data_IF_011369670515
#
_entry.id   IF_011369670515
#
_cell.length_a   1.000
_cell.length_b   1.000
_cell.length_c   1.000
_cell.angle_alpha   90.00
_cell.angle_beta   90.00
_cell.angle_gamma   90.00
#
_symmetry.space_group_name_H-M   'P 1'
#
loop_
_entity.id
_entity.type
_entity.pdbx_description
1 polymer ?
#
# COMPACT_ATOMS: atom_id res chain seq x y z
N UNK A 1 9.59 66.45 23.91
CA UNK A 1 9.17 67.46 22.51
C UNK A 1 10.43 67.14 21.73
N UNK A 2 10.43 67.35 20.00
CA UNK A 2 9.70 66.90 19.18
C UNK A 2 9.79 65.58 18.10
N UNK A 3 8.26 65.55 18.06
CA UNK A 3 7.94 64.28 17.01
C UNK A 3 8.77 64.72 15.63
N UNK A 4 9.28 64.14 14.85
CA UNK A 4 9.02 64.24 13.63
C UNK A 4 9.38 62.81 12.60
N UNK A 5 7.66 62.79 12.24
CA UNK A 5 7.00 61.79 11.21
C UNK A 5 7.23 61.96 9.87
N UNK A 6 7.46 61.39 8.67
CA UNK A 6 7.31 61.22 7.50
C UNK A 6 8.30 61.40 6.38
N UNK A 7 8.48 60.42 5.58
CA UNK A 7 6.96 59.68 4.68
C UNK A 7 7.73 58.86 3.76
N UNK A 8 7.22 57.79 2.92
CA UNK A 8 7.25 56.84 2.13
C UNK A 8 8.30 56.72 1.24
N UNK A 9 8.74 55.32 1.01
CA UNK A 9 8.33 55.01 -0.95
C UNK A 9 8.53 53.15 -0.38
N UNK A 10 7.35 52.77 -0.90
CA UNK A 10 6.98 51.17 -0.99
C UNK A 10 7.33 50.69 -2.58
N UNK A 11 8.52 49.86 -2.59
CA UNK A 11 8.85 49.35 -3.96
C UNK A 11 8.93 48.21 -4.00
N UNK A 12 7.46 48.03 -4.69
CA UNK A 12 6.89 46.66 -5.07
C UNK A 12 7.06 46.22 -5.85
N UNK A 13 8.05 44.95 -6.14
CA UNK A 13 8.35 44.20 -7.94
C UNK A 13 7.76 42.83 -8.36
N UNK A 14 6.79 43.38 -8.81
CA UNK A 14 5.78 42.75 -9.13
C UNK A 14 5.90 41.71 -10.03
N UNK A 15 6.03 40.11 -10.40
CA UNK A 15 6.97 39.37 -10.84
C UNK A 15 5.73 39.24 -12.05
N UNK A 16 6.78 38.39 -13.33
CA UNK A 16 6.45 38.17 -14.27
C UNK A 16 6.57 36.90 -14.39
N UNK A 17 6.08 35.52 -14.23
CA UNK A 17 6.22 34.27 -14.49
C UNK A 17 5.72 34.14 -16.17
N UNK A 18 6.50 34.04 -16.89
CA UNK A 18 5.84 33.52 -17.53
C UNK A 18 5.53 31.90 -18.27
N UNK A 19 4.14 31.83 -18.45
CA UNK A 19 3.54 30.70 -18.67
C UNK A 19 3.50 30.28 -20.36
N UNK A 20 4.21 29.03 -20.03
CA UNK A 20 4.38 28.31 -21.52
C UNK A 20 2.79 27.90 -21.78
N UNK A 21 1.98 27.85 -22.23
CA UNK A 21 1.15 27.23 -22.76
C UNK A 21 1.11 26.46 -23.87
N UNK A 22 0.83 25.44 -24.04
CA UNK A 22 0.68 24.57 -25.18
C UNK A 22 -0.87 24.88 -25.88
N UNK A 23 -1.39 25.45 -26.63
CA UNK A 23 -2.66 25.03 -27.27
C UNK A 23 -2.10 24.57 -29.15
N UNK A 24 -2.88 23.67 -29.51
CA UNK A 24 -2.96 22.95 -30.54
C UNK A 24 -3.36 23.91 -31.15
N UNK A 25 -2.45 23.36 -32.50
CA UNK A 25 -3.19 24.04 -33.70
C UNK A 25 -3.55 22.55 -34.87
N UNK A 26 -4.98 22.55 -35.55
CA UNK A 26 -5.53 21.74 -35.91
C UNK A 26 -4.98 22.34 -37.83
N UNK A 27 -5.19 20.88 -39.08
CA UNK A 27 -6.09 21.12 -39.74
C UNK A 27 -5.87 20.35 -40.90
N UNK A 28 -6.65 19.32 -41.27
CA UNK A 28 -7.18 18.95 -42.95
C UNK A 28 -6.31 18.05 -43.54
N UNK A 29 -7.05 16.70 -43.87
CA UNK A 29 -7.97 16.78 -45.48
C UNK A 29 -7.85 15.07 -45.71
N UNK A 30 -9.09 14.80 -46.07
CA UNK A 30 -9.73 13.68 -46.90
C UNK A 30 -8.81 12.45 -47.78
N UNK A 31 -9.30 11.44 -47.25
CA UNK A 31 -9.38 10.49 -49.06
C UNK A 31 -10.38 9.45 -48.47
N UNK A 32 -11.13 9.08 -49.64
CA UNK A 32 -12.01 7.79 -49.52
C UNK A 32 -11.14 6.62 -50.75
N UNK A 33 -11.75 5.58 -50.46
CA UNK A 33 -12.05 4.35 -50.83
C UNK A 33 -11.02 3.48 -50.55
N UNK A 34 -11.94 2.25 -50.09
CA UNK A 34 -11.46 0.72 -50.15
C UNK A 34 -9.62 0.40 -51.00
N UNK A 35 -9.41 -0.28 -49.93
CA UNK A 35 -8.84 -1.84 -50.75
C UNK A 35 -7.97 -2.46 -49.34
N UNK A 36 -8.64 -3.63 -49.32
CA UNK A 36 -7.60 -4.99 -48.61
C UNK A 36 -6.17 -4.65 -48.11
N UNK A 37 -6.37 -5.49 -46.87
CA UNK A 37 -5.76 -6.61 -46.35
C UNK A 37 -6.30 -7.21 -44.84
N UNK A 38 -6.22 -8.28 -45.32
CA UNK A 38 -6.31 -9.23 -43.83
C UNK A 38 -4.77 -9.31 -43.17
N UNK A 39 -4.89 -8.41 -42.55
CA UNK A 39 -4.08 -8.80 -40.69
C UNK A 39 -4.66 -8.98 -39.36
N UNK A 40 -4.44 -10.53 -39.82
CA UNK A 40 -4.99 -11.34 -37.84
C UNK A 40 -3.11 -10.94 -37.47
N UNK A 41 -3.39 -9.82 -37.06
CA UNK A 41 -2.60 -9.61 -35.72
C UNK A 41 -2.82 -10.38 -34.66
N UNK A 42 -1.91 -11.49 -35.00
CA UNK A 42 -1.68 -12.26 -33.79
C UNK A 42 -1.33 -11.63 -32.77
N UNK A 43 -2.22 -10.86 -31.99
CA UNK A 43 -1.51 -10.35 -30.70
C UNK A 43 -2.16 -11.19 -29.87
N UNK A 44 -0.69 -12.05 -30.02
CA UNK A 44 -0.12 -12.61 -28.35
C UNK A 44 -0.03 -12.54 -27.37
N UNK A 45 -1.31 -12.42 -26.82
CA UNK A 45 -1.56 -11.80 -24.87
C UNK A 45 -0.57 -12.51 -24.59
N UNK A 46 0.55 -11.81 -24.16
CA UNK A 46 1.59 -12.22 -23.21
C UNK A 46 1.12 -12.06 -22.05
N UNK A 47 0.44 -12.71 -21.08
CA UNK A 47 0.16 -13.20 -20.23
C UNK A 47 1.15 -12.95 -19.43
N UNK A 48 0.90 -11.84 -18.93
CA UNK A 48 2.23 -11.42 -17.83
C UNK A 48 2.67 -12.26 -16.97
N UNK A 49 3.67 -12.88 -16.71
CA UNK A 49 3.75 -13.99 -15.83
C UNK A 49 3.18 -13.43 -14.12
N UNK A 50 2.70 -14.26 -13.74
CA UNK A 50 2.04 -14.36 -12.30
C UNK A 50 2.75 -14.84 -11.14
N UNK A 51 3.42 -14.36 -10.09
CA UNK A 51 4.08 -14.63 -8.87
C UNK A 51 3.12 -15.85 -8.47
N UNK A 52 3.39 -17.17 -8.44
CA UNK A 52 2.37 -18.04 -7.60
C UNK A 52 2.77 -19.42 -7.01
N UNK A 53 4.07 -18.88 -6.58
CA UNK A 53 4.58 -20.03 -5.50
C UNK A 53 3.90 -19.71 -4.14
N UNK A 54 3.70 -21.13 -4.00
CA UNK A 54 2.68 -21.42 -2.74
C UNK A 54 3.51 -22.01 -1.53
N UNK A 55 3.57 -21.44 -0.05
CA UNK A 55 3.80 -21.40 1.11
C UNK A 55 2.79 -21.99 1.72
N UNK A 56 3.30 -23.19 2.51
CA UNK A 56 2.08 -23.57 3.97
C UNK A 56 2.56 -22.99 4.97
N UNK A 57 1.87 -23.23 5.98
CA UNK A 57 2.32 -22.61 7.42
C UNK A 57 3.37 -23.73 8.32
N UNK A 58 3.30 -25.03 7.76
CA UNK A 58 3.92 -25.84 8.08
C UNK A 58 5.84 -25.67 7.78
N UNK A 59 5.92 -24.27 7.04
CA UNK A 59 6.97 -24.18 6.30
C UNK A 59 7.95 -23.12 6.84
N UNK A 60 6.90 -22.46 7.56
CA UNK A 60 7.37 -21.34 8.35
C UNK A 60 7.62 -21.25 9.84
N UNK A 61 7.36 -22.78 10.32
CA UNK A 61 7.62 -22.88 11.85
C UNK A 61 8.11 -24.42 12.27
N UNK A 62 8.78 -23.68 13.25
CA UNK A 62 9.80 -25.57 13.60
C UNK A 62 9.65 -25.73 14.92
N UNK A 63 9.06 -26.37 15.82
CA UNK A 63 8.51 -27.16 17.18
C UNK A 63 7.72 -26.05 17.61
N UNK A 64 7.16 -25.32 16.82
CA UNK A 64 6.20 -24.24 16.91
C UNK A 64 6.54 -22.84 17.12
N UNK A 65 7.78 -22.99 16.64
CA UNK A 65 8.25 -21.09 16.46
C UNK A 65 8.23 -20.99 14.82
N UNK A 66 7.80 -19.43 15.03
CA UNK A 66 8.14 -19.11 13.78
C UNK A 66 9.44 -18.59 12.88
N UNK A 67 9.77 -18.97 12.28
CA UNK A 67 10.83 -19.09 11.45
C UNK A 67 11.44 -18.22 10.68
N UNK A 68 11.81 -16.00 11.01
CA UNK A 68 11.50 -15.35 10.48
C UNK A 68 12.35 -15.42 9.10
N UNK A 69 13.82 -15.97 9.21
CA UNK A 69 14.63 -16.29 8.25
C UNK A 69 14.06 -16.94 7.33
N UNK A 70 13.16 -18.08 7.32
CA UNK A 70 12.41 -18.24 6.12
C UNK A 70 11.58 -17.86 5.49
N UNK A 71 10.52 -17.14 6.38
CA UNK A 71 9.58 -15.65 5.83
C UNK A 71 10.45 -15.05 5.45
N UNK A 72 11.79 -14.19 5.43
CA UNK A 72 12.55 -13.32 5.27
C UNK A 72 12.75 -14.12 3.51
N UNK A 73 13.45 -15.17 3.43
CA UNK A 73 13.48 -15.50 2.51
C UNK A 73 12.54 -15.77 1.39
N UNK A 74 11.11 -16.29 1.91
CA UNK A 74 10.06 -16.19 1.06
C UNK A 74 9.55 -15.04 0.12
N UNK A 75 9.87 -13.78 0.89
CA UNK A 75 9.90 -12.46 0.55
C UNK A 75 10.64 -11.73 -0.30
N UNK A 76 12.30 -12.28 -0.33
CA UNK A 76 12.73 -12.21 -1.43
C UNK A 76 12.98 -12.99 -2.26
N UNK A 77 11.91 -14.11 -2.43
CA UNK A 77 12.15 -15.32 -3.70
C UNK A 77 11.05 -14.23 -4.51
N UNK A 78 9.62 -13.88 -3.65
CA UNK A 78 9.05 -12.60 -4.41
C UNK A 78 9.12 -11.14 -4.79
N UNK A 79 10.32 -10.85 -4.16
CA UNK A 79 10.96 -9.98 -4.67
C UNK A 79 12.06 -9.88 -6.04
N UNK A 80 12.35 -10.99 -5.96
CA UNK A 80 13.27 -11.21 -7.24
C UNK A 80 12.25 -11.42 -8.48
N UNK A 81 10.87 -12.08 -8.26
CA UNK A 81 10.04 -11.90 -9.13
C UNK A 81 9.38 -11.01 -9.49
N UNK A 82 9.45 -10.24 -9.02
CA UNK A 82 8.70 -8.59 -8.84
C UNK A 82 10.14 -7.89 -9.50
N UNK A 83 11.63 -8.10 -10.17
CA UNK A 83 12.49 -7.17 -9.97
C UNK A 83 12.56 -6.06 -9.34
N UNK A 84 11.85 -6.50 -7.60
CA UNK A 84 12.51 -5.37 -6.26
C UNK A 84 13.96 -5.73 -5.93
N UNK A 85 14.82 -5.07 -6.05
CA UNK A 85 16.20 -5.10 -5.16
C UNK A 85 15.91 -5.16 -4.02
N UNK A 86 16.42 -6.40 -3.12
CA UNK A 86 16.53 -6.21 -1.58
C UNK A 86 17.81 -5.93 -1.12
N UNK A 87 17.75 -4.62 -1.04
CA UNK A 87 19.05 -3.46 -0.63
C UNK A 87 19.39 -4.10 0.64
N UNK A 88 20.97 -2.91 0.88
CA UNK A 88 21.61 -3.38 2.43
C UNK A 88 20.61 -2.74 3.31
N UNK A 89 19.97 -1.26 3.28
CA UNK A 89 18.06 -0.78 3.85
C UNK A 89 17.47 -2.06 4.26
N UNK A 90 17.20 -2.76 3.53
CA UNK A 90 15.88 -3.79 3.32
C UNK A 90 16.29 -4.59 4.72
N UNK A 91 18.23 -5.16 4.39
CA UNK A 91 18.65 -6.04 4.88
C UNK A 91 18.53 -6.01 6.56
N UNK A 92 18.77 -4.43 6.58
CA UNK A 92 18.92 -4.15 8.08
C UNK A 92 17.76 -3.43 8.91
N UNK A 93 16.68 -3.35 7.69
CA UNK A 93 15.35 -2.80 8.58
C UNK A 93 14.26 -3.06 8.19
N UNK A 94 14.24 -4.19 7.38
CA UNK A 94 13.12 -5.38 6.84
C UNK A 94 12.71 -5.79 8.17
N UNK A 95 11.54 -5.97 8.47
CA UNK A 95 10.99 -7.12 9.28
C UNK A 95 9.98 -8.11 8.64
N UNK A 96 9.92 -9.39 9.14
CA UNK A 96 8.54 -9.97 9.17
C UNK A 96 7.81 -10.65 10.54
N UNK A 97 6.70 -10.65 10.18
CA UNK A 97 5.84 -11.02 11.89
C UNK A 97 4.32 -11.50 11.46
N UNK A 98 4.61 -12.60 12.12
CA UNK A 98 2.81 -13.34 12.11
C UNK A 98 1.89 -12.90 13.14
N UNK A 99 2.30 -11.41 14.14
CA UNK A 99 1.38 -11.24 14.94
C UNK A 99 1.64 -11.99 16.07
N UNK A 100 2.23 -12.93 16.55
CA UNK A 100 1.86 -13.80 17.27
C UNK A 100 0.88 -14.59 17.16
N UNK A 101 -0.35 -14.55 16.27
CA UNK A 101 -0.96 -15.45 15.58
C UNK A 101 -1.04 -17.11 15.08
N UNK A 102 0.61 -17.45 15.25
CA UNK A 102 1.01 -18.73 14.83
C UNK A 102 0.24 -19.39 13.07
N UNK A 103 0.47 -18.25 12.30
CA UNK A 103 -0.49 -18.41 11.27
C UNK A 103 -0.08 -17.74 9.69
N UNK A 104 1.36 -17.44 9.95
CA UNK A 104 2.33 -16.45 8.81
C UNK A 104 1.79 -17.20 7.23
N UNK A 105 1.26 -18.10 6.73
CA UNK A 105 0.51 -18.73 5.77
C UNK A 105 -0.41 -17.38 5.17
N UNK A 106 -1.45 -17.53 6.09
CA UNK A 106 -2.54 -16.56 5.99
C UNK A 106 -2.78 -15.47 6.60
N UNK A 107 -2.32 -15.36 7.73
CA UNK A 107 -2.52 -13.67 8.39
C UNK A 107 -0.66 -12.88 9.19
N UNK A 108 -0.30 -12.36 8.29
CA UNK A 108 1.07 -12.24 8.66
C UNK A 108 1.25 -11.02 7.63
N UNK A 109 2.76 -10.56 7.64
CA UNK A 109 3.28 -9.56 6.63
C UNK A 109 4.76 -9.71 6.84
N UNK A 110 5.41 -8.86 5.70
CA UNK A 110 6.68 -8.13 5.46
C UNK A 110 6.44 -6.90 5.57
N UNK A 111 7.64 -6.25 6.23
CA UNK A 111 7.44 -4.99 6.51
C UNK A 111 8.75 -3.76 6.80
N UNK A 112 8.89 -2.78 6.10
CA UNK A 112 9.82 -1.99 6.07
C UNK A 112 9.23 -1.03 6.61
N UNK A 113 9.58 0.18 7.44
CA UNK A 113 9.18 1.54 7.72
C UNK A 113 10.58 2.55 7.38
N UNK A 114 10.26 3.13 5.37
CA UNK A 114 11.31 3.29 5.55
C UNK A 114 11.32 5.02 5.85
N UNK A 115 10.43 5.64 6.80
CA UNK A 115 10.03 6.73 7.81
C UNK A 115 9.33 6.63 8.70
N UNK A 116 9.60 6.79 9.95
CA UNK A 116 8.89 7.21 11.42
C UNK A 116 8.85 8.08 11.49
N UNK A 117 9.10 9.39 11.67
CA UNK A 117 9.19 10.97 12.20
C UNK A 117 8.13 11.30 12.74
N UNK A 118 8.50 11.76 14.32
CA UNK A 118 7.56 12.28 15.52
C UNK A 118 7.55 13.27 16.08
N UNK A 119 8.60 14.16 14.98
CA UNK A 119 8.79 15.60 15.15
C UNK A 119 8.30 16.08 13.76
N UNK A 120 8.17 15.77 12.72
CA UNK A 120 7.65 15.83 11.20
C UNK A 120 6.47 15.77 10.79
N UNK A 121 6.47 14.52 11.88
CA UNK A 121 4.65 13.95 11.90
C UNK A 121 4.21 13.24 10.62
N UNK A 122 5.14 12.36 9.68
CA UNK A 122 5.03 11.92 8.34
C UNK A 122 5.50 10.09 8.31
N UNK A 123 5.16 9.37 7.69
CA UNK A 123 5.23 8.00 7.75
C UNK A 123 5.44 7.78 6.39
N UNK A 124 6.69 6.38 6.29
CA UNK A 124 6.30 5.96 4.71
C UNK A 124 6.66 4.45 5.20
N UNK A 125 6.04 3.46 4.52
CA UNK A 125 6.18 1.90 4.66
C UNK A 125 6.42 1.55 3.68
N UNK A 126 6.77 0.06 3.20
CA UNK A 126 5.93 -0.42 2.38
C UNK A 126 5.90 -1.86 3.47
N UNK A 127 4.73 -2.32 2.97
CA UNK A 127 3.87 -3.67 2.91
C UNK A 127 4.21 -4.90 1.64
N UNK A 128 4.69 -6.07 2.39
CA UNK A 128 4.69 -7.01 1.11
C UNK A 128 4.08 -8.56 2.14
N UNK A 129 3.09 -8.54 1.19
CA UNK A 129 2.17 -9.74 1.30
C UNK A 129 2.48 -10.78 0.55
N UNK A 130 2.47 -12.30 1.12
CA UNK A 130 2.66 -13.55 0.09
C UNK A 130 1.28 -13.83 -0.49
N UNK A 131 1.22 -15.08 -1.53
CA UNK A 131 -0.12 -15.30 -2.21
C UNK A 131 -1.01 -15.19 -1.05
N UNK A 132 -2.23 -14.42 -1.20
CA UNK A 132 -3.12 -14.55 -0.30
C UNK A 132 -3.41 -14.35 0.99
N UNK A 133 -1.90 -13.71 1.70
CA UNK A 133 -1.48 -13.43 3.00
C UNK A 133 -2.77 -12.57 3.47
N UNK A 134 -3.13 -12.22 5.05
CA UNK A 134 -3.67 -10.99 5.21
C UNK A 134 -2.47 -10.56 6.56
N UNK A 135 -3.03 -8.82 6.40
CA UNK A 135 -2.74 -8.42 7.88
C UNK A 135 -4.17 -8.57 8.69
N UNK A 136 -3.80 -8.53 9.98
CA UNK A 136 -4.72 -8.76 10.74
C UNK A 136 -5.80 -7.41 11.14
N UNK A 137 -7.23 -7.24 10.95
CA UNK A 137 -7.64 -6.39 10.82
C UNK A 137 -7.50 -5.33 12.12
N UNK A 138 -7.37 -3.99 11.97
CA UNK A 138 -6.64 -3.27 13.14
C UNK A 138 -7.01 -1.32 12.67
N UNK A 139 -7.40 -1.10 13.84
CA UNK A 139 -6.99 0.57 13.60
C UNK A 139 -5.87 1.31 14.44
N UNK A 140 -6.21 2.81 13.73
CA UNK A 140 -4.87 3.49 14.51
C UNK A 140 -6.15 4.28 15.26
N UNK A 141 -5.77 4.52 16.50
CA UNK A 141 -6.75 5.61 17.88
C UNK A 141 -5.34 6.64 17.85
N UNK A 142 -5.93 7.89 18.24
CA UNK A 142 -5.22 8.86 19.08
C UNK A 142 -4.73 8.56 20.55
N UNK A 143 -3.49 9.09 20.47
CA UNK A 143 -2.78 9.25 21.43
C UNK A 143 -2.50 10.60 22.43
N UNK A 144 -1.27 10.93 22.37
CA UNK A 144 -0.67 12.17 22.27
C UNK A 144 -0.31 12.54 20.42
N UNK A 145 -0.68 11.82 19.82
CA UNK A 145 -0.19 12.40 18.19
C UNK A 145 -1.97 11.81 17.73
N UNK A 146 -2.01 13.00 16.86
CA UNK A 146 -2.99 12.05 16.06
C UNK A 146 -3.30 10.86 15.65
N UNK A 147 -4.95 10.47 15.52
CA UNK A 147 -4.73 9.45 14.78
C UNK A 147 -4.14 9.21 13.50
N UNK A 148 -3.60 8.36 12.97
CA UNK A 148 -2.63 7.58 11.56
C UNK A 148 -4.16 8.04 10.75
N UNK A 149 -3.74 8.95 9.40
CA UNK A 149 -4.60 8.69 8.01
C UNK A 149 -3.65 7.87 7.63
N UNK A 150 -4.21 7.19 6.66
CA UNK A 150 -2.99 6.64 5.49
C UNK A 150 -3.82 6.98 4.37
N UNK A 151 -2.17 6.56 3.15
CA UNK A 151 -3.16 6.19 1.92
C UNK A 151 -2.07 4.94 1.48
N UNK A 152 -2.75 3.90 0.57
CA UNK A 152 -1.83 2.81 0.09
C UNK A 152 -1.79 3.28 -1.84
N UNK A 153 -0.90 2.30 -2.41
CA UNK A 153 -1.06 2.21 -3.37
C UNK A 153 0.01 0.91 -3.72
N UNK A 154 -0.67 0.51 -4.77
CA UNK A 154 -0.07 -0.79 -5.04
C UNK A 154 0.69 -1.19 -6.33
N UNK A 155 2.07 -1.59 -5.55
CA UNK A 155 3.17 -1.59 -6.45
C UNK A 155 3.26 -3.01 -7.45
N UNK A 156 2.83 -3.81 -7.08
CA UNK A 156 3.23 -5.43 -7.36
C UNK A 156 1.91 -5.99 -6.86
N UNK A 157 1.00 -6.84 -7.96
CA UNK A 157 -0.16 -7.71 -7.49
C UNK A 157 -1.01 -7.14 -7.22
N UNK A 158 -2.28 -6.76 -6.50
CA UNK A 158 -3.10 -6.36 -6.17
C UNK A 158 -3.24 -7.02 -4.76
N UNK A 159 -4.64 -6.31 -4.20
CA UNK A 159 -5.04 -6.06 -2.46
C UNK A 159 -6.84 -6.30 -2.80
N UNK A 160 -7.39 -7.01 -1.78
CA UNK A 160 -8.52 -6.29 -1.00
C UNK A 160 -8.01 -5.50 -0.35
N UNK A 161 -8.01 -4.40 -0.56
CA UNK A 161 -8.95 -3.48 0.61
C UNK A 161 -9.67 -3.23 1.40
N UNK A 162 -10.02 -3.60 2.60
CA UNK A 162 -10.77 -4.16 3.54
C UNK A 162 -11.62 -2.68 4.44
N UNK A 163 -12.61 -2.38 4.28
CA UNK A 163 -12.79 -1.14 5.53
C UNK A 163 -14.36 -1.22 6.22
N UNK A 164 -14.72 -1.09 7.47
CA UNK A 164 -15.83 -1.45 8.31
C UNK A 164 -16.78 -0.34 8.21
N UNK A 165 -16.33 0.76 6.79
CA UNK A 165 -16.89 1.87 6.51
C UNK A 165 -17.52 1.31 5.00
N UNK A 166 -19.09 1.48 4.81
CA UNK A 166 -19.53 0.89 3.40
C UNK A 166 -20.60 -0.26 3.36
N UNK A 167 -21.36 -0.32 2.16
CA UNK A 167 -21.87 -1.72 2.26
C UNK A 167 -21.03 -2.93 2.18
N UNK A 168 -21.51 -4.35 3.03
CA UNK A 168 -20.93 -5.45 3.23
C UNK A 168 -20.22 -5.64 1.34
N UNK A 169 -19.35 -6.20 0.78
CA UNK A 169 -19.13 -6.61 -0.40
C UNK A 169 -19.49 -8.36 -0.63
N UNK A 170 -20.28 -8.58 -1.48
CA UNK A 170 -20.61 -9.94 -2.13
C UNK A 170 -19.23 -10.68 -2.06
N UNK A 171 -19.50 -12.01 -1.63
CA UNK A 171 -18.62 -12.48 -2.29
C UNK A 171 -17.16 -12.45 -1.91
N UNK A 172 -16.86 -11.84 -0.65
CA UNK A 172 -15.73 -11.98 0.68
C UNK A 172 -14.59 -13.10 0.66
N UNK A 173 -13.78 -12.81 0.55
CA UNK A 173 -12.70 -14.32 0.32
C UNK A 173 -12.88 -14.83 1.92
N UNK A 174 -12.79 -16.11 2.42
CA UNK A 174 -12.74 -16.60 3.30
C UNK A 174 -11.81 -16.14 4.50
N UNK A 175 -11.95 -15.82 5.68
CA UNK A 175 -11.29 -15.45 6.77
C UNK A 175 -10.72 -16.28 7.49
N UNK A 176 -9.48 -16.64 7.77
CA UNK A 176 -9.01 -17.55 8.47
C UNK A 176 -9.35 -17.47 9.66
N UNK A 177 -9.38 -18.37 10.59
CA UNK A 177 -10.01 -18.32 12.06
C UNK A 177 -9.06 -17.93 13.05
N UNK A 178 -7.64 -17.73 12.50
CA UNK A 178 -6.49 -17.29 12.90
C UNK A 178 -6.75 -15.53 13.28
N UNK A 179 -7.12 -14.85 11.80
CA UNK A 179 -7.34 -13.54 11.56
C UNK A 179 -8.23 -12.76 12.65
N UNK A 180 -9.22 -13.45 13.33
CA UNK A 180 -10.04 -13.64 14.01
C UNK A 180 -11.05 -12.58 13.56
N UNK A 181 -11.99 -11.83 14.44
CA UNK A 181 -13.60 -11.31 13.88
C UNK A 181 -13.09 -10.39 13.40
N UNK A 182 -13.55 -9.71 12.41
CA UNK A 182 -13.34 -8.67 11.39
C UNK A 182 -14.86 -7.48 11.63
N UNK A 183 -14.86 -6.45 11.42
CA UNK A 183 -16.01 -5.55 10.87
C UNK A 183 -15.59 -5.02 9.60
N UNK A 184 -14.77 -5.41 9.09
CA UNK A 184 -14.24 -4.87 7.85
C UNK A 184 -14.65 -5.29 6.65
N UNK A 185 -16.35 -5.45 6.51
CA UNK A 185 -17.48 -6.48 5.79
C UNK A 185 -17.06 -5.22 3.87
N UNK A 186 -16.75 -4.41 3.36
CA UNK A 186 -16.62 -3.12 2.44
C UNK A 186 -15.58 -3.39 2.28
N UNK A 187 -15.04 -4.52 1.16
CA UNK A 187 -14.09 -4.47 0.35
C UNK A 187 -13.93 -4.22 -1.18
N UNK A 188 -12.89 -3.50 -1.89
CA UNK A 188 -12.65 -3.18 -2.53
C UNK A 188 -11.14 -3.29 -3.34
N UNK A 189 -10.98 -4.34 -4.78
CA UNK A 189 -10.02 -4.69 -4.81
C UNK A 189 -9.20 -3.75 -5.60
N UNK A 190 -8.22 -3.54 -5.09
CA UNK A 190 -6.95 -2.27 -5.78
C UNK A 190 -6.10 -3.06 -6.17
N UNK A 191 -5.55 -2.39 -7.75
CA UNK A 191 -4.38 -2.52 -8.48
C UNK A 191 -3.42 -2.15 -8.58
N UNK A 192 -2.51 -2.79 -9.24
CA UNK A 192 -1.23 -1.83 -8.88
C UNK A 192 -1.46 -0.22 -10.02
N UNK A 193 -1.05 0.84 -9.33
CA UNK A 193 -0.95 2.15 -9.60
C UNK A 193 -2.43 2.72 -8.86
N UNK A 194 -3.53 2.10 -8.71
CA UNK A 194 -4.29 2.77 -7.79
C UNK A 194 -4.25 3.13 -6.32
N UNK A 195 -4.65 4.25 -5.83
CA UNK A 195 -4.17 5.05 -4.68
C UNK A 195 -5.59 4.85 -3.96
N UNK A 196 -5.53 4.33 -2.79
CA UNK A 196 -6.89 4.14 -2.21
C UNK A 196 -6.72 4.76 -0.66
N UNK A 197 -7.49 5.40 0.21
CA UNK A 197 -6.92 6.35 1.43
C UNK A 197 -7.92 5.44 2.90
N UNK A 198 -7.59 5.50 3.68
CA UNK A 198 -8.61 5.37 5.18
C UNK A 198 -9.68 5.97 5.23
N UNK A 199 -11.07 5.32 4.79
CA UNK A 199 -12.12 6.16 4.48
C UNK A 199 -12.28 6.86 5.87
N UNK A 200 -12.34 6.50 7.25
CA UNK A 200 -12.56 7.25 8.18
C UNK A 200 -11.69 6.88 9.44
N UNK A 201 -10.98 8.34 10.04
CA UNK A 201 -10.20 7.61 10.60
C UNK A 201 -10.78 7.07 11.87
N UNK A 202 -9.46 6.21 12.22
CA UNK A 202 -10.10 5.43 13.64
C UNK A 202 -11.04 4.63 13.46
N UNK A 203 -10.75 4.20 12.08
CA UNK A 203 -12.02 2.90 11.60
C UNK A 203 -10.95 1.58 11.40
N UNK A 204 -11.22 0.72 11.65
CA UNK A 204 -11.13 -0.12 11.37
C UNK A 204 -10.98 -1.03 9.80
N UNK A 205 -9.85 -1.44 9.34
CA UNK A 205 -9.26 -2.13 8.34
C UNK A 205 -8.39 -2.80 7.59
N UNK A 206 -8.32 -3.64 6.95
CA UNK A 206 -7.41 -4.85 7.34
C UNK A 206 -7.41 -4.96 5.40
N UNK A 207 -5.70 -5.75 4.83
CA UNK A 207 -5.53 -6.12 3.47
C UNK A 207 -5.16 -7.84 3.27
N UNK A 208 -5.68 -8.15 2.46
CA UNK A 208 -5.75 -9.18 1.72
C UNK A 208 -4.87 -9.55 0.07
N UNK A 209 -3.57 -10.10 0.43
CA UNK A 209 -2.98 -9.74 -1.26
C UNK A 209 -4.05 -11.04 -1.77
N UNK A 210 -4.13 -10.98 -3.00
CA UNK A 210 -4.43 -11.44 -4.72
C UNK A 210 -3.88 -13.19 -4.45
N UNK A 211 -3.98 -14.16 -5.23
CA UNK A 211 -3.33 -14.98 -5.34
C UNK A 211 -1.68 -14.84 -6.12
N UNK A 212 -1.25 -13.98 -6.81
CA UNK A 212 -0.18 -13.29 -6.87
C UNK A 212 0.92 -12.57 -5.75
N UNK A 213 0.38 -12.31 -4.67
CA UNK A 213 0.93 -11.63 -3.40
C UNK A 213 0.96 -10.15 -3.59
N UNK A 214 0.99 -9.66 -3.05
CA UNK A 214 0.91 -7.74 -3.10
C UNK A 214 2.21 -7.11 -2.69
N UNK A 215 3.19 -6.04 -3.16
CA UNK A 215 3.69 -5.00 -2.56
C UNK A 215 2.80 -3.85 -2.47
N UNK A 216 2.63 -2.97 -1.57
CA UNK A 216 1.54 -2.01 -0.84
C UNK A 216 2.71 -0.87 -0.36
N UNK A 217 2.96 0.14 -0.96
CA UNK A 217 3.55 1.25 -0.40
C UNK A 217 2.30 2.03 0.79
N UNK A 218 2.65 2.33 1.43
CA UNK A 218 1.74 3.40 2.72
C UNK A 218 2.08 4.63 2.97
N UNK A 219 2.23 6.14 2.90
CA UNK A 219 2.47 6.62 3.30
C UNK A 219 0.89 7.70 4.52
N UNK A 220 1.69 7.76 5.33
CA UNK A 220 0.54 8.11 6.41
C UNK A 220 1.44 9.67 7.30
N UNK A 221 0.88 9.94 8.07
CA UNK A 221 1.17 10.78 9.32
C UNK A 221 1.81 9.85 10.17
N UNK A 222 2.42 9.95 11.27
CA UNK A 222 3.38 9.57 12.06
C UNK A 222 2.54 8.61 12.51
N UNK A 223 3.12 7.06 12.60
CA UNK A 223 2.73 5.95 13.16
C UNK A 223 3.34 5.47 14.72
N UNK A 224 2.14 5.94 15.48
CA UNK A 224 1.68 5.39 16.84
C UNK A 224 1.55 3.82 17.40
N UNK A 225 2.81 3.22 17.58
CA UNK A 225 2.41 2.14 18.48
C UNK A 225 1.25 1.59 19.32
N UNK A 226 1.13 2.71 20.18
CA UNK A 226 0.23 2.88 21.58
C UNK A 226 -1.35 3.44 21.00
N UNK A 227 -1.10 3.64 19.73
CA UNK A 227 -2.31 3.79 18.96
C UNK A 227 -3.04 2.58 17.58
N UNK A 228 -2.19 1.83 17.82
CA UNK A 228 -2.81 0.69 17.77
C UNK A 228 -3.60 -0.34 18.18
N UNK A 229 -5.06 -0.60 17.59
CA UNK A 229 -5.61 -1.36 18.25
C UNK A 229 -5.77 -2.85 17.35
N UNK A 230 -5.76 -3.95 17.73
CA UNK A 230 -6.34 -5.02 16.73
C UNK A 230 -7.49 -5.45 17.29
N UNK A 231 -8.75 -5.99 16.57
CA UNK A 231 -9.99 -6.69 16.64
C UNK A 231 -9.45 -8.16 17.36
N UNK A 232 -8.58 -8.93 16.63
CA UNK A 232 -8.49 -9.68 17.68
C UNK A 232 -7.07 -9.73 18.51
N UNK A 233 -7.37 -9.77 19.77
CA UNK A 233 -6.84 -9.39 20.99
C UNK A 233 -5.51 -10.22 21.25
N UNK A 234 -4.97 -11.21 20.64
CA UNK A 234 -3.80 -12.03 20.60
C UNK A 234 -2.57 -11.42 19.68
N UNK A 235 -3.34 -10.71 18.60
CA UNK A 235 -2.17 -10.23 17.33
C UNK A 235 -1.72 -8.67 18.68
N UNK A 236 -0.13 -8.53 18.23
CA UNK A 236 0.21 -7.71 17.96
C UNK A 236 1.53 -6.91 17.51
N UNK A 237 2.24 -6.78 17.28
CA UNK A 237 3.13 -5.72 16.73
C UNK A 237 4.11 -5.04 17.56
#
# INVERSE_FOLDING_TARGET
MKKRRMFETMVVALGLCSLVACTNKSANATSTENATTENQSNVKEDKAMVYSKKYTNADFYKDGKFQQDVAMEAMKDMFAFYGVPFTDLMAKDMWVTDFGLGDFEHVGMGGIFWVNDPEYGYFAHAIYLLPGQMIPEHAHMKTKYPAKHESWMVEKGWVYNCSEIGDPTNNMPEIPATHGPIKSVNCTVQKVGDVLRLKKLESFHFMMAGPEGAIVDEWACYHDNDGLRFTNSKAAL
#
